data_IF_287570152719
#
_entry.id   IF_287570152719
#
_cell.length_a   1.000
_cell.length_b   1.000
_cell.length_c   1.000
_cell.angle_alpha   90.00
_cell.angle_beta   90.00
_cell.angle_gamma   90.00
#
_symmetry.space_group_name_H-M   'P 1'
#
loop_
_entity.id
_entity.type
_entity.pdbx_description
1 polymer ?
#
# COMPACT_ATOMS: atom_id res chain seq x y z
N UNK A 1 14.09 14.21 -4.19
CA UNK A 1 12.60 14.15 -4.49
C UNK A 1 12.09 13.92 -2.73
N UNK A 2 10.73 14.79 -2.52
CA UNK A 2 10.73 14.04 -0.83
C UNK A 2 9.62 13.22 -1.15
N UNK A 3 9.49 12.08 -0.54
CA UNK A 3 8.24 11.47 -0.25
C UNK A 3 7.89 10.62 0.86
N UNK A 4 6.81 10.41 1.28
CA UNK A 4 6.40 9.65 2.79
C UNK A 4 6.62 8.22 2.77
N UNK A 5 6.96 7.49 3.47
CA UNK A 5 7.23 6.27 2.96
C UNK A 5 5.89 5.66 3.70
N UNK A 6 5.23 4.84 3.69
CA UNK A 6 3.88 4.18 3.53
C UNK A 6 4.25 2.40 3.90
N UNK A 7 5.13 2.01 3.46
CA UNK A 7 5.13 0.56 3.69
C UNK A 7 6.81 -0.14 2.99
N UNK A 8 7.32 -1.16 3.79
CA UNK A 8 8.75 -1.93 3.66
C UNK A 8 8.23 -3.08 2.95
N UNK A 9 8.61 -3.50 1.47
CA UNK A 9 8.22 -4.59 1.15
C UNK A 9 9.62 -5.26 0.59
N UNK A 10 9.42 -6.72 0.76
CA UNK A 10 10.50 -7.51 0.55
C UNK A 10 9.83 -8.07 -0.70
N UNK A 11 10.24 -8.39 -2.14
CA UNK A 11 9.74 -9.31 -3.08
C UNK A 11 10.98 -10.49 -3.03
N UNK A 12 10.58 -11.79 -3.10
CA UNK A 12 11.43 -12.79 -3.13
C UNK A 12 11.12 -13.37 -4.81
N UNK A 13 11.91 -14.45 -4.90
CA UNK A 13 11.57 -15.28 -5.92
C UNK A 13 12.78 -15.74 -6.36
N UNK A 14 12.05 -16.75 -8.06
CA UNK A 14 13.41 -17.32 -8.59
C UNK A 14 13.61 -16.83 -10.44
N UNK A 15 14.84 -16.41 -10.34
CA UNK A 15 14.73 -15.89 -11.81
C UNK A 15 14.80 -17.03 -12.96
N UNK A 16 14.55 -16.65 -14.45
CA UNK A 16 14.57 -18.16 -15.26
C UNK A 16 16.06 -18.99 -15.21
N UNK A 17 17.01 -18.08 -15.12
CA UNK A 17 18.53 -19.01 -14.71
C UNK A 17 18.70 -19.76 -13.16
N UNK A 18 17.70 -19.98 -12.51
CA UNK A 18 17.74 -20.69 -10.97
C UNK A 18 18.48 -19.91 -10.28
N UNK A 19 18.80 -18.32 -10.48
CA UNK A 19 19.48 -17.59 -9.22
C UNK A 19 18.34 -17.19 -8.46
N UNK A 20 17.96 -17.08 -7.43
CA UNK A 20 17.05 -16.37 -6.12
C UNK A 20 17.93 -14.97 -5.97
N UNK A 21 16.59 -14.28 -6.09
CA UNK A 21 16.46 -12.57 -5.76
C UNK A 21 15.64 -11.97 -4.93
N UNK A 22 16.36 -11.03 -4.27
CA UNK A 22 15.40 -10.24 -3.18
C UNK A 22 15.38 -8.56 -3.69
N UNK A 23 14.41 -8.64 -3.95
CA UNK A 23 14.04 -7.29 -4.21
C UNK A 23 13.58 -6.23 -3.47
N UNK A 24 14.11 -4.60 -2.48
CA UNK A 24 13.65 -4.33 -1.11
C UNK A 24 13.40 -2.99 -1.89
N UNK A 25 12.05 -2.88 -1.58
CA UNK A 25 11.70 -1.82 -2.31
C UNK A 25 10.60 -0.84 -0.86
N UNK A 26 10.45 0.44 -0.76
CA UNK A 26 9.79 0.99 -0.48
C UNK A 26 8.25 1.56 -1.27
N UNK A 27 7.24 1.30 -0.87
CA UNK A 27 6.33 1.66 -1.05
C UNK A 27 5.94 3.32 -0.60
N UNK A 28 5.85 4.15 -1.03
CA UNK A 28 6.19 5.80 -0.61
C UNK A 28 4.63 6.47 -1.70
N UNK A 29 4.78 7.77 -0.89
CA UNK A 29 3.87 8.39 -1.83
C UNK A 29 4.26 9.87 -1.54
N UNK A 30 3.42 11.25 -2.31
CA UNK A 30 3.43 12.75 -2.55
C UNK A 30 1.99 13.21 -2.97
N UNK A 31 1.99 14.19 -2.45
CA UNK A 31 1.02 15.18 -2.64
C UNK A 31 0.83 16.38 -3.55
N UNK A 32 2.22 16.69 -4.23
CA UNK A 32 2.57 17.30 -5.30
C UNK A 32 2.02 17.16 -6.71
N UNK A 33 1.28 17.68 -6.57
CA UNK A 33 0.69 17.38 -8.34
C UNK A 33 1.18 17.46 -9.72
N UNK A 34 1.82 19.27 -9.34
CA UNK A 34 2.88 19.33 -10.15
C UNK A 34 4.18 18.36 -10.53
N UNK A 35 4.44 17.28 -9.27
CA UNK A 35 5.68 16.35 -9.65
C UNK A 35 4.96 15.31 -10.38
N UNK A 36 3.76 15.03 -9.91
CA UNK A 36 3.07 14.04 -10.82
C UNK A 36 2.76 14.27 -12.25
N UNK A 37 2.37 15.40 -12.59
CA UNK A 37 2.26 15.88 -14.08
C UNK A 37 3.83 15.67 -14.64
N UNK A 38 4.83 16.37 -13.71
CA UNK A 38 6.45 15.62 -14.73
C UNK A 38 6.78 14.47 -14.67
N UNK A 39 6.55 13.56 -13.78
CA UNK A 39 6.51 12.20 -13.90
C UNK A 39 6.24 11.48 -14.90
N UNK A 40 4.84 11.92 -14.91
CA UNK A 40 3.52 11.42 -16.28
C UNK A 40 4.47 11.80 -17.59
N UNK A 41 4.79 13.31 -17.88
CA UNK A 41 5.22 13.55 -18.96
C UNK A 41 6.97 12.94 -19.31
N UNK A 42 7.29 12.61 -18.19
CA UNK A 42 8.91 11.85 -18.64
C UNK A 42 9.18 10.38 -18.94
N UNK A 43 7.77 9.69 -18.40
CA UNK A 43 7.31 8.20 -18.31
C UNK A 43 6.99 8.44 -19.83
N UNK A 44 5.77 9.18 -20.15
CA UNK A 44 5.52 8.64 -21.79
C UNK A 44 6.62 9.48 -22.63
N UNK A 45 7.59 10.51 -22.42
CA UNK A 45 8.11 10.40 -23.40
C UNK A 45 9.54 9.15 -23.56
N UNK A 46 9.58 8.61 -22.21
CA UNK A 46 10.05 7.49 -22.22
C UNK A 46 10.16 6.04 -23.18
N UNK A 47 8.53 6.29 -23.27
CA UNK A 47 7.96 5.21 -24.29
C UNK A 47 6.81 4.33 -23.48
N UNK A 48 6.67 4.61 -22.22
CA UNK A 48 5.92 4.41 -20.90
C UNK A 48 4.23 4.45 -21.63
N UNK A 49 3.01 3.44 -21.82
CA UNK A 49 2.03 3.38 -22.28
C UNK A 49 0.93 4.23 -21.13
N UNK A 50 0.13 4.67 -21.36
CA UNK A 50 -0.97 5.06 -20.34
C UNK A 50 -1.62 4.15 -19.27
N UNK A 51 -1.86 2.72 -19.77
CA UNK A 51 -2.41 1.84 -18.49
C UNK A 51 -0.83 1.35 -17.66
N UNK A 52 0.50 1.33 -18.10
CA UNK A 52 1.94 1.38 -17.42
C UNK A 52 1.98 2.27 -16.46
N UNK A 53 1.68 3.96 -17.05
CA UNK A 53 2.14 4.79 -15.94
C UNK A 53 0.62 4.77 -14.58
N UNK A 54 -0.61 4.45 -15.53
CA UNK A 54 -1.78 4.84 -14.06
C UNK A 54 -1.40 3.08 -13.08
N UNK A 55 -0.96 2.27 -13.89
CA UNK A 55 -0.83 1.02 -13.01
C UNK A 55 0.74 1.32 -12.23
N UNK A 56 1.31 2.33 -12.56
CA UNK A 56 2.50 2.63 -11.77
C UNK A 56 2.31 3.48 -10.98
N UNK A 57 1.83 4.91 -11.14
CA UNK A 57 1.10 5.88 -9.78
C UNK A 57 0.14 6.33 -9.96
N UNK A 58 -0.79 5.74 -9.62
CA UNK A 58 -2.47 6.17 -9.13
C UNK A 58 -2.60 7.05 -8.36
N UNK A 59 -3.69 8.00 -8.72
CA UNK A 59 -3.81 9.25 -7.67
C UNK A 59 -4.64 8.40 -6.79
N UNK A 60 -4.38 8.47 -5.49
CA UNK A 60 -5.58 8.05 -4.52
C UNK A 60 -6.08 9.03 -3.15
N UNK A 61 -7.43 9.86 -3.66
CA UNK A 61 -8.43 10.47 -2.84
C UNK A 61 -8.51 9.92 -1.59
N UNK A 62 -8.00 10.93 -0.03
CA UNK A 62 -8.35 10.36 1.14
C UNK A 62 -8.82 11.96 2.15
N UNK A 63 -10.03 11.80 2.55
CA UNK A 63 -10.48 13.15 3.36
C UNK A 63 -10.45 14.51 2.41
N UNK A 64 -10.62 14.32 1.01
CA UNK A 64 -10.31 15.42 -0.25
C UNK A 64 -8.51 16.00 -0.13
N UNK A 65 -8.03 15.09 0.30
CA UNK A 65 -6.40 15.48 -0.35
C UNK A 65 -5.96 14.07 -1.13
N UNK A 66 -5.47 14.64 -1.99
CA UNK A 66 -5.31 13.46 -3.40
C UNK A 66 -3.30 13.16 -2.86
N UNK A 67 -3.20 12.07 -2.99
CA UNK A 67 -2.25 11.24 -2.81
C UNK A 67 -1.61 10.38 -3.39
N UNK A 68 -0.46 10.56 -4.18
CA UNK A 68 -0.26 9.51 -5.33
C UNK A 68 1.23 8.32 -4.84
N UNK A 69 1.07 7.14 -5.27
CA UNK A 69 1.51 6.50 -4.42
C UNK A 69 2.65 5.66 -5.65
N UNK A 70 3.51 5.41 -5.21
CA UNK A 70 4.42 3.93 -6.14
C UNK A 70 5.53 3.69 -5.67
N UNK A 71 5.80 2.06 -6.07
CA UNK A 71 6.94 1.31 -5.64
C UNK A 71 8.24 2.11 -5.98
N UNK A 72 8.72 2.22 -4.99
CA UNK A 72 10.58 2.65 -4.85
C UNK A 72 11.54 1.63 -4.57
N UNK A 73 12.22 1.11 -5.78
CA UNK A 73 13.34 -0.11 -5.40
C UNK A 73 14.55 0.58 -4.57
N UNK A 74 15.13 0.18 -3.85
CA UNK A 74 16.30 0.69 -3.07
C UNK A 74 17.15 -0.42 -2.65
N UNK A 75 18.59 -0.43 -1.92
CA UNK A 75 19.83 -1.02 -1.83
C UNK A 75 19.26 -1.52 0.02
N UNK A 76 19.99 -2.61 -0.02
CA UNK A 76 19.89 -3.49 1.58
C UNK A 76 20.23 -2.38 2.67
N UNK A 77 20.79 -0.87 2.12
CA UNK A 77 21.70 -0.51 3.38
C UNK A 77 20.69 0.68 3.22
N UNK A 78 19.67 1.55 2.42
CA UNK A 78 18.41 2.20 2.41
C UNK A 78 17.11 1.49 2.67
N UNK A 79 17.28 0.40 2.47
CA UNK A 79 16.04 -0.10 3.23
C UNK A 79 16.41 -0.50 4.87
N UNK A 80 17.25 -0.76 5.62
CA UNK A 80 17.75 -1.13 6.59
C UNK A 80 17.57 0.34 7.81
N UNK A 81 18.32 1.51 6.90
CA UNK A 81 18.15 2.85 7.65
C UNK A 81 16.61 3.18 7.44
N UNK A 82 16.42 2.77 6.94
CA UNK A 82 14.14 3.35 7.22
C UNK A 82 13.78 2.16 8.27
N UNK A 83 14.26 3.02 9.56
CA UNK A 83 13.84 2.26 10.63
C UNK A 83 11.96 2.15 10.95
N UNK A 84 11.59 3.66 11.01
CA UNK A 84 10.29 3.82 10.71
C UNK A 84 9.74 4.62 9.67
N UNK A 85 8.48 4.58 9.16
CA UNK A 85 7.63 5.38 7.99
C UNK A 85 8.02 7.34 8.29
N UNK A 86 8.94 7.41 7.64
CA UNK A 86 9.18 9.16 7.83
C UNK A 86 9.46 9.75 6.34
N UNK A 87 10.01 10.51 6.01
CA UNK A 87 9.99 11.45 5.36
C UNK A 87 11.28 11.07 4.63
N UNK A 88 11.30 10.68 3.05
CA UNK A 88 12.56 10.73 2.49
C UNK A 88 13.16 11.42 1.28
N UNK A 89 14.00 12.09 1.56
CA UNK A 89 14.57 12.51 0.03
C UNK A 89 15.34 12.54 -0.56
N UNK A 90 15.30 12.18 -2.02
CA UNK A 90 16.16 11.13 -2.67
C UNK A 90 15.98 11.76 -3.94
N UNK A 91 17.18 11.44 -4.80
CA UNK A 91 17.12 11.24 -6.35
C UNK A 91 16.77 9.98 -6.98
N UNK A 92 15.27 10.09 -7.31
CA UNK A 92 14.77 9.08 -7.77
C UNK A 92 15.03 8.99 -9.29
N UNK A 93 15.35 8.08 -10.00
CA UNK A 93 15.57 7.63 -11.45
C UNK A 93 14.25 6.66 -11.66
N UNK A 94 13.45 7.23 -12.88
CA UNK A 94 11.83 6.91 -13.25
C UNK A 94 12.45 5.76 -14.55
N UNK A 95 13.31 4.46 -14.46
CA UNK A 95 13.28 3.81 -15.96
C UNK A 95 12.33 2.83 -16.68
N UNK A 96 12.29 3.13 -17.89
CA UNK A 96 11.32 2.49 -18.67
C UNK A 96 12.41 1.31 -19.55
N UNK A 97 11.73 0.22 -19.49
CA UNK A 97 12.14 -0.88 -20.21
C UNK A 97 11.17 -1.01 -21.87
N UNK A 98 11.84 -2.05 -22.51
CA UNK A 98 11.62 -2.02 -24.17
C UNK A 98 10.27 -2.82 -23.61
N UNK A 99 9.57 -3.16 -23.02
CA UNK A 99 7.99 -3.76 -22.68
C UNK A 99 7.06 -2.66 -21.89
N UNK A 100 7.58 -1.34 -21.97
CA UNK A 100 7.06 -0.09 -21.34
C UNK A 100 6.79 -0.72 -19.52
N UNK A 101 7.53 -1.66 -18.94
CA UNK A 101 7.73 -1.50 -17.57
C UNK A 101 8.29 -0.42 -16.92
N UNK A 102 7.88 0.05 -15.93
CA UNK A 102 8.35 1.37 -15.14
C UNK A 102 8.86 0.57 -13.69
N UNK A 103 10.21 0.98 -13.70
CA UNK A 103 10.87 0.75 -12.68
C UNK A 103 11.45 1.92 -11.60
N UNK A 104 11.08 2.40 -10.82
CA UNK A 104 11.57 3.61 -10.13
C UNK A 104 12.33 3.16 -9.15
N UNK A 105 13.80 3.87 -9.13
CA UNK A 105 14.85 3.52 -8.06
C UNK A 105 15.63 4.73 -7.35
N UNK A 106 16.35 4.14 -6.34
CA UNK A 106 16.65 5.18 -5.84
C UNK A 106 18.17 5.52 -6.98
N UNK A 107 18.48 6.87 -7.36
CA UNK A 107 19.91 6.81 -8.04
C UNK A 107 20.89 6.51 -7.71
N UNK A 108 21.84 5.95 -8.71
CA UNK A 108 23.11 5.27 -7.94
C UNK A 108 24.02 6.10 -8.43
N UNK A 109 25.06 6.87 -7.85
CA UNK A 109 26.26 7.85 -8.55
C UNK A 109 27.63 7.08 -7.72
N UNK A 110 28.57 6.68 -8.09
CA UNK A 110 30.12 5.97 -7.79
C UNK A 110 29.42 5.12 -6.75
N UNK A 111 28.73 4.42 -6.78
CA UNK A 111 28.14 3.30 -6.28
C UNK A 111 27.27 3.15 -5.22
N UNK A 112 27.34 4.95 -4.86
CA UNK A 112 26.29 5.37 -3.52
C UNK A 112 24.72 5.64 -3.96
N UNK A 113 24.06 5.44 -3.36
CA UNK A 113 22.47 5.88 -3.78
C UNK A 113 22.52 7.15 -2.76
N UNK A 114 21.67 7.70 -3.67
CA UNK A 114 21.24 9.04 -3.55
C UNK A 114 20.50 9.79 -2.87
N UNK A 115 20.82 9.56 -1.64
CA UNK A 115 19.71 9.96 -0.38
C UNK A 115 20.35 11.15 0.00
N UNK A 116 19.51 12.07 -0.15
CA UNK A 116 19.73 13.85 0.19
C UNK A 116 19.54 13.78 1.96
N UNK A 117 18.25 13.47 2.57
CA UNK A 117 17.79 13.19 3.85
C UNK A 117 16.87 12.13 4.21
N UNK A 118 16.71 11.65 5.40
CA UNK A 118 16.01 11.05 6.09
C UNK A 118 15.38 11.03 6.78
N UNK A 119 13.90 11.76 7.30
CA UNK A 119 13.45 12.42 8.79
C UNK A 119 12.63 11.29 9.31
N UNK A 120 13.05 10.67 10.04
CA UNK A 120 12.17 9.97 10.78
C UNK A 120 11.12 10.51 11.57
N UNK A 121 9.64 10.43 11.90
CA UNK A 121 8.75 10.59 12.67
C UNK A 121 9.34 10.81 14.52
N UNK A 122 8.99 11.87 15.14
CA UNK A 122 9.74 11.84 16.13
C UNK A 122 9.16 11.27 17.37
N UNK A 123 7.67 10.84 17.35
CA UNK A 123 7.18 9.47 18.15
C UNK A 123 6.01 8.88 17.13
N UNK A 124 5.88 8.01 17.83
CA UNK A 124 4.93 7.02 17.30
C UNK A 124 3.21 7.33 17.52
N UNK A 125 3.63 7.99 15.42
CA UNK A 125 2.29 8.68 15.18
C UNK A 125 1.18 7.67 15.47
N UNK A 126 -0.14 7.61 16.54
CA UNK A 126 -0.87 6.98 16.45
C UNK A 126 -1.98 7.47 15.32
N UNK A 127 -2.40 7.16 14.55
CA UNK A 127 -3.46 7.40 13.43
C UNK A 127 -2.46 7.18 11.99
N UNK A 128 -1.17 6.88 12.30
CA UNK A 128 -0.09 6.58 10.42
C UNK A 128 -0.43 5.03 10.58
N UNK A 129 -1.37 4.93 9.98
CA UNK A 129 -1.11 3.15 9.74
C UNK A 129 -2.72 2.16 10.28
N UNK A 130 -3.45 2.99 11.14
CA UNK A 130 -4.81 2.49 11.85
C UNK A 130 -5.39 2.06 10.37
N UNK A 131 -5.32 0.82 10.44
CA UNK A 131 -6.21 -0.03 9.33
C UNK A 131 -7.27 0.54 8.63
N UNK A 132 -7.27 0.59 7.21
CA UNK A 132 -8.80 1.31 6.48
C UNK A 132 -9.78 1.19 6.88
N UNK A 133 -9.82 2.81 7.37
CA UNK A 133 -11.55 2.87 8.02
C UNK A 133 -12.33 2.61 7.51
N UNK A 134 -13.38 1.65 8.67
CA UNK A 134 -14.35 0.59 8.04
C UNK A 134 -15.39 1.60 7.14
N UNK A 135 -15.66 1.39 5.98
CA UNK A 135 -16.50 2.20 5.14
C UNK A 135 -17.68 2.64 5.96
N UNK A 136 -18.16 3.64 5.87
CA UNK A 136 -19.01 4.29 6.92
C UNK A 136 -20.32 3.92 5.94
N UNK A 137 -20.93 2.84 6.57
CA UNK A 137 -22.13 2.27 6.39
C UNK A 137 -23.30 4.02 6.61
N UNK A 138 -23.79 4.68 5.19
CA UNK A 138 -24.56 5.54 5.18
C UNK A 138 -26.05 5.13 6.32
N UNK A 139 -25.56 5.55 7.64
CA UNK A 139 -26.99 5.45 8.45
C UNK A 139 -27.95 6.89 7.79
N UNK A 140 -28.61 5.81 6.64
CA UNK A 140 -29.66 6.13 5.89
C UNK A 140 -30.97 7.15 7.43
N UNK A 141 -31.06 8.80 7.03
CA UNK A 141 -32.23 9.09 8.09
C UNK A 141 -33.49 8.44 8.07
N UNK A 142 -34.05 8.43 9.18
CA UNK A 142 -35.24 8.03 9.48
C UNK A 142 -36.44 9.16 8.78
N UNK A 143 -38.06 9.23 8.76
CA UNK A 143 -38.82 8.86 10.29
C UNK A 143 -39.69 7.80 9.86
N UNK A 144 -40.13 7.01 11.45
CA UNK A 144 -41.54 6.83 11.49
C UNK A 144 -43.09 6.25 10.56
N UNK A 145 -43.06 5.23 11.11
CA UNK A 145 -44.36 4.41 10.35
C UNK A 145 -45.34 3.81 11.00
N UNK A 146 -45.31 3.38 11.99
CA UNK A 146 -46.74 2.17 12.88
C UNK A 146 -46.90 0.81 12.72
N UNK A 147 -47.44 0.13 13.38
CA UNK A 147 -47.16 -1.25 13.36
C UNK A 147 -48.38 -2.37 12.73
N UNK A 148 -47.72 -3.39 12.51
CA UNK A 148 -49.00 -4.47 11.56
C UNK A 148 -48.42 -5.60 11.73
N UNK A 149 -49.83 -6.79 12.59
CA UNK A 149 -49.37 -7.92 13.11
C UNK A 149 -50.46 -8.93 11.84
N UNK A 150 -50.28 -10.66 12.31
CA UNK A 150 -49.76 -11.73 13.35
C UNK A 150 -49.24 -12.56 11.97
N UNK A 151 -49.39 -14.20 12.40
CA UNK A 151 -48.66 -14.98 13.43
C UNK A 151 -47.68 -15.73 13.56
N UNK A 152 -47.63 -16.58 14.37
CA UNK A 152 -46.88 -18.04 14.64
C UNK A 152 -47.31 -18.69 13.98
N UNK A 153 -46.65 -19.85 13.46
CA UNK A 153 -46.71 -21.53 14.12
C UNK A 153 -45.48 -22.73 13.73
N UNK A 154 -45.42 -23.47 14.38
CA UNK A 154 -45.00 -24.65 14.21
C UNK A 154 -43.54 -24.99 12.83
N UNK A 155 -42.85 -25.59 13.36
CA UNK A 155 -42.73 -26.66 14.46
C UNK A 155 -41.38 -27.47 15.42
N UNK A 156 -41.66 -28.38 15.96
CA UNK A 156 -40.82 -29.52 17.06
C UNK A 156 -39.27 -29.70 15.90
N UNK A 157 -38.59 -30.57 16.66
CA UNK A 157 -38.25 -30.22 18.70
C UNK A 157 -36.41 -30.51 19.20
N UNK A 158 -36.76 -30.37 20.10
CA UNK A 158 -34.69 -30.01 20.92
C UNK A 158 -34.79 -32.16 20.94
N UNK A 159 -33.41 -32.27 21.07
CA UNK A 159 -32.98 -33.47 21.42
C UNK A 159 -31.50 -33.22 21.69
N UNK A 160 -31.63 -33.90 23.67
CA UNK A 160 -30.58 -33.72 24.47
C UNK A 160 -29.31 -34.88 24.20
N UNK A 161 -28.34 -34.38 24.00
CA UNK A 161 -26.91 -35.37 24.17
C UNK A 161 -26.19 -35.14 25.56
N UNK A 162 -25.92 -35.57 26.45
CA UNK A 162 -24.95 -35.43 27.38
C UNK A 162 -24.57 -36.83 27.82
N UNK A 163 -23.24 -37.12 28.26
CA UNK A 163 -22.39 -38.28 28.59
C UNK A 163 -21.19 -38.13 27.66
N UNK A 164 -20.01 -38.79 28.15
CA UNK A 164 -19.17 -38.72 29.30
C UNK A 164 -17.95 -38.65 29.05
N UNK A 165 -16.67 -37.97 29.81
CA UNK A 165 -15.20 -38.35 29.19
C UNK A 165 -15.02 -39.48 30.49
N UNK A 166 -14.68 -40.59 29.60
CA UNK A 166 -14.19 -41.98 29.97
C UNK A 166 -13.31 -42.62 29.35
N UNK A 167 -12.02 -43.02 29.32
CA UNK A 167 -10.93 -43.01 28.89
C UNK A 167 -10.05 -44.07 30.02
N UNK A 168 -9.94 -44.88 30.69
CA UNK A 168 -9.04 -45.61 30.29
C UNK A 168 -8.82 -47.02 29.66
N UNK A 169 -8.68 -47.93 29.36
CA UNK A 169 -7.01 -48.32 29.24
C UNK A 169 -6.42 -48.92 27.85
#
# INVERSE_FOLDING_TARGET
>A
MKVKILKKTIKEGTTAAGREYQIKSLFVSFTEEDVYNKIVAHLKAMGASEDMVEKFCKPNEYNGNISYAFGLNCSHFTFDAVDKFGILDAKVVFAVNDNGYINARIAIIDKKEQVNSYDAPEDFVDGWACGNPEPKHEQGSDPLGSPVVIPNLTDLPKMEEEEENGLPF
#
